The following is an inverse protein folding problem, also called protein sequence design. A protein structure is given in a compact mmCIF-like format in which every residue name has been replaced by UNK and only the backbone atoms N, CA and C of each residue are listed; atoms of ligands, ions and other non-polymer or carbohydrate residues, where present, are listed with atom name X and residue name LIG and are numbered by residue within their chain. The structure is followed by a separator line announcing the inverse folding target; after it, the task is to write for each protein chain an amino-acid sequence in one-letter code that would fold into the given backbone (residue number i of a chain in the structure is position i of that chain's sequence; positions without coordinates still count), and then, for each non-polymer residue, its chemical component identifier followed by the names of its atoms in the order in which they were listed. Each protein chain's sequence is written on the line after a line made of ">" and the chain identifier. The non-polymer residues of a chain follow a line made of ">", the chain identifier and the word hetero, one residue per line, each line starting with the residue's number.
data_IF_629109676306
#
_entry.id   IF_629109676306
#
_cell.length_a   1.000
_cell.length_b   1.000
_cell.length_c   1.000
_cell.angle_alpha   90.00
_cell.angle_beta   90.00
_cell.angle_gamma   90.00
#
_symmetry.space_group_name_H-M   'P 1'
#
loop_
_entity.id
_entity.type
_entity.pdbx_description
1 polymer ?
#
# COMPACT_ATOMS: atom_id res chain seq x y z
N UNK A 1 39.32 -41.20 38.12
CA UNK A 1 37.85 -41.40 38.46
C UNK A 1 37.88 -42.11 39.34
N UNK A 2 37.43 -43.68 40.06
CA UNK A 2 37.03 -45.25 40.38
C UNK A 2 35.56 -45.13 40.85
N UNK A 3 34.52 -45.59 40.11
CA UNK A 3 33.37 -45.35 40.71
C UNK A 3 33.02 -45.96 41.98
N UNK A 4 33.52 -46.95 42.39
CA UNK A 4 33.35 -47.15 43.51
C UNK A 4 33.60 -46.01 44.34
N UNK A 5 34.51 -45.34 44.22
CA UNK A 5 35.19 -44.29 45.57
C UNK A 5 33.89 -43.07 45.22
N UNK A 6 33.07 -43.01 44.15
CA UNK A 6 32.19 -41.94 44.18
C UNK A 6 31.30 -41.94 44.65
N UNK A 7 30.82 -43.21 44.98
CA UNK A 7 29.69 -43.69 46.34
C UNK A 7 29.43 -43.54 47.71
N UNK A 8 30.34 -43.05 48.13
CA UNK A 8 30.93 -42.92 49.48
C UNK A 8 31.02 -41.60 49.69
N UNK A 9 29.81 -40.81 50.10
CA UNK A 9 29.90 -39.85 50.71
C UNK A 9 30.63 -39.38 51.77
N UNK A 10 31.11 -39.95 52.40
CA UNK A 10 32.00 -38.97 53.73
C UNK A 10 33.50 -39.03 53.44
N UNK A 11 33.96 -39.96 51.55
CA UNK A 11 34.72 -40.14 51.35
C UNK A 11 34.96 -38.56 50.13
N UNK A 12 33.86 -38.06 49.82
CA UNK A 12 33.70 -36.70 48.94
C UNK A 12 33.67 -36.22 49.56
N UNK A 13 32.82 -35.83 50.66
CA UNK A 13 33.22 -34.16 52.02
C UNK A 13 35.18 -34.58 52.22
N UNK A 14 35.26 -35.68 52.34
CA UNK A 14 37.52 -35.86 52.83
C UNK A 14 37.95 -35.31 51.94
N UNK A 15 37.43 -35.17 50.79
CA UNK A 15 38.11 -34.64 49.52
C UNK A 15 37.31 -32.94 49.12
N UNK A 16 36.32 -32.80 49.17
CA UNK A 16 35.85 -32.01 49.34
C UNK A 16 36.77 -30.42 50.29
N UNK A 17 37.04 -30.74 51.57
CA UNK A 17 37.45 -30.52 52.34
C UNK A 17 38.87 -30.26 52.60
N UNK A 18 39.61 -30.92 51.61
CA UNK A 18 41.37 -31.34 51.36
C UNK A 18 41.35 -30.27 50.17
N UNK A 19 40.42 -30.22 49.26
CA UNK A 19 40.31 -29.16 47.90
C UNK A 19 40.51 -27.56 48.79
N UNK A 20 39.71 -27.34 49.26
CA UNK A 20 39.56 -26.33 50.56
C UNK A 20 40.65 -25.40 50.74
N UNK A 21 41.78 -26.38 51.38
CA UNK A 21 43.00 -26.28 51.81
C UNK A 21 43.91 -25.88 50.78
N UNK A 22 43.80 -26.29 49.22
CA UNK A 22 44.34 -26.46 48.68
C UNK A 22 43.54 -26.94 46.96
N UNK A 23 43.64 -26.26 45.98
CA UNK A 23 43.16 -26.95 45.07
C UNK A 23 43.56 -28.30 44.43
N UNK A 24 45.53 -27.78 44.05
CA UNK A 24 46.06 -28.73 43.63
C UNK A 24 46.24 -30.24 44.90
N UNK A 25 45.81 -30.52 45.77
CA UNK A 25 45.92 -31.72 47.20
C UNK A 25 44.84 -32.34 46.44
N UNK A 26 44.39 -31.82 45.64
CA UNK A 26 43.37 -33.60 45.22
C UNK A 26 43.83 -33.74 43.68
N UNK A 27 43.08 -35.42 43.24
CA UNK A 27 43.27 -34.90 42.00
C UNK A 27 42.94 -34.38 41.08
N UNK A 28 43.49 -34.50 39.72
CA UNK A 28 42.98 -33.53 38.72
C UNK A 28 41.41 -33.46 38.37
N UNK A 29 41.24 -35.06 38.48
CA UNK A 29 39.61 -35.15 38.39
C UNK A 29 38.92 -34.72 39.07
N UNK A 30 39.03 -34.56 40.66
CA UNK A 30 38.43 -34.14 41.77
C UNK A 30 38.38 -32.41 41.79
N UNK A 31 39.49 -32.13 41.33
CA UNK A 31 39.77 -30.52 41.16
C UNK A 31 38.60 -30.19 40.10
N UNK A 32 38.52 -30.72 39.28
CA UNK A 32 37.48 -30.19 37.76
C UNK A 32 36.00 -30.24 38.69
N UNK A 33 35.45 -31.36 39.07
CA UNK A 33 34.60 -31.60 39.80
C UNK A 33 34.10 -30.51 40.63
N UNK A 34 35.36 -30.04 41.80
CA UNK A 34 34.66 -29.43 42.92
C UNK A 34 34.78 -27.62 42.29
N UNK A 35 35.65 -27.74 41.23
CA UNK A 35 35.30 -26.65 40.81
C UNK A 35 34.45 -26.07 39.65
N UNK A 36 33.60 -27.44 38.91
CA UNK A 36 32.24 -27.05 38.66
C UNK A 36 31.52 -27.40 39.05
N UNK A 37 31.13 -27.58 40.69
CA UNK A 37 30.57 -27.40 41.81
C UNK A 37 30.37 -25.89 41.88
N UNK A 38 31.20 -25.30 42.28
CA UNK A 38 31.50 -23.92 42.54
C UNK A 38 30.92 -22.71 41.68
N UNK A 39 31.09 -23.21 40.49
CA UNK A 39 30.92 -22.73 39.10
C UNK A 39 29.46 -22.70 39.21
N UNK A 40 28.79 -23.74 39.40
CA UNK A 40 27.48 -24.15 39.62
C UNK A 40 26.62 -23.16 40.60
N UNK A 41 27.61 -23.41 41.90
CA UNK A 41 27.34 -22.46 43.17
C UNK A 41 26.89 -21.20 43.07
N UNK A 42 28.23 -20.41 42.37
CA UNK A 42 28.35 -19.34 41.73
C UNK A 42 27.22 -19.07 40.66
N UNK A 43 26.85 -19.48 39.93
CA UNK A 43 25.90 -19.11 39.15
C UNK A 43 24.34 -19.06 39.98
N UNK A 44 24.25 -18.75 40.99
CA UNK A 44 23.07 -18.70 42.15
C UNK A 44 23.52 -17.23 42.88
N UNK A 45 25.23 -16.93 43.15
CA UNK A 45 25.28 -16.15 43.67
C UNK A 45 25.38 -14.70 42.75
N UNK A 46 25.47 -14.88 41.25
CA UNK A 46 25.57 -14.07 40.30
C UNK A 46 24.05 -13.69 40.06
N UNK A 47 23.21 -13.10 40.88
CA UNK A 47 22.48 -12.00 40.45
C UNK A 47 22.89 -11.42 38.91
N UNK A 48 22.57 -11.89 37.81
CA UNK A 48 22.51 -11.39 36.48
C UNK A 48 21.05 -10.51 36.52
N UNK A 49 21.22 -9.25 36.93
CA UNK A 49 20.29 -8.76 36.37
C UNK A 49 19.15 -9.24 35.09
N UNK A 50 17.98 -9.40 35.59
CA UNK A 50 17.30 -9.51 35.07
C UNK A 50 17.05 -8.43 33.88
N UNK A 51 17.80 -7.97 32.75
CA UNK A 51 18.13 -7.07 31.80
C UNK A 51 16.69 -6.83 30.99
N UNK A 52 15.65 -7.54 31.48
CA UNK A 52 14.02 -6.93 30.61
C UNK A 52 13.21 -7.80 32.09
N UNK A 53 12.80 -6.57 32.16
CA UNK A 53 11.59 -6.63 33.93
C UNK A 53 10.56 -7.51 32.51
N UNK A 54 9.94 -8.39 33.46
CA UNK A 54 8.05 -8.78 33.13
C UNK A 54 7.24 -7.38 32.49
N UNK A 55 7.18 -7.02 33.37
CA UNK A 55 6.45 -5.44 32.83
C UNK A 55 6.81 -4.87 31.65
N UNK A 56 8.24 -4.79 31.21
CA UNK A 56 8.90 -4.05 30.25
C UNK A 56 8.53 -5.23 28.59
N UNK A 57 8.73 -6.58 29.30
CA UNK A 57 7.98 -7.54 28.19
C UNK A 57 7.03 -7.55 27.58
N UNK A 58 5.83 -7.23 28.37
CA UNK A 58 4.77 -7.12 28.48
C UNK A 58 3.97 -5.88 28.08
N UNK A 59 4.97 -4.59 27.84
CA UNK A 59 4.28 -3.44 27.07
C UNK A 59 4.90 -3.72 26.34
N UNK A 60 6.34 -4.34 25.78
CA UNK A 60 6.87 -4.34 24.29
C UNK A 60 5.86 -5.12 23.33
N UNK A 61 5.62 -6.26 24.05
CA UNK A 61 4.08 -7.56 23.43
C UNK A 61 3.63 -6.86 22.70
N UNK A 62 2.69 -5.66 23.65
CA UNK A 62 1.91 -4.36 23.36
C UNK A 62 1.90 -3.87 22.26
N UNK A 63 2.79 -3.06 22.12
CA UNK A 63 3.14 -2.19 21.13
C UNK A 63 3.71 -2.78 19.62
N UNK A 64 3.88 -4.31 19.82
CA UNK A 64 3.84 -5.32 18.35
C UNK A 64 2.91 -5.66 18.09
N UNK A 65 1.81 -5.62 19.48
CA UNK A 65 0.10 -5.99 19.11
C UNK A 65 -0.43 -4.62 18.30
N UNK A 66 0.13 -3.55 18.62
CA UNK A 66 -0.41 -2.26 18.53
C UNK A 66 -0.12 -2.07 16.61
N UNK A 67 1.48 -2.33 16.77
CA UNK A 67 1.92 -2.54 15.43
C UNK A 67 1.21 -3.22 14.39
N UNK A 68 1.09 -4.46 14.08
CA UNK A 68 0.28 -5.61 13.83
C UNK A 68 -1.28 -5.38 13.71
N UNK A 69 -1.51 -4.72 14.59
CA UNK A 69 -3.06 -4.13 14.58
C UNK A 69 -3.44 -3.01 12.80
N UNK A 70 -2.06 -1.74 12.89
CA UNK A 70 -2.15 -0.93 12.18
C UNK A 70 -1.47 -1.43 10.62
N UNK A 71 -0.87 -2.44 10.72
CA UNK A 71 -1.14 -3.45 9.46
C UNK A 71 -2.09 -3.91 8.83
N UNK A 72 -3.02 -4.57 10.05
CA UNK A 72 -4.18 -5.27 9.51
C UNK A 72 -5.51 -3.96 9.33
N UNK A 73 -5.69 -3.30 10.30
CA UNK A 73 -7.20 -2.30 9.77
C UNK A 73 -6.45 -0.97 9.29
N UNK A 74 -5.17 -0.69 9.66
CA UNK A 74 -4.91 0.92 9.16
C UNK A 74 -5.70 1.69 8.18
N UNK A 75 -5.75 0.47 7.08
CA UNK A 75 -6.32 1.21 6.12
C UNK A 75 -8.04 1.70 6.33
N UNK A 76 -8.37 1.35 7.47
CA UNK A 76 -10.14 1.70 7.79
C UNK A 76 -9.74 2.99 8.41
N UNK A 77 -8.57 3.50 8.61
CA UNK A 77 -8.64 5.38 9.40
C UNK A 77 -8.48 5.91 8.03
N UNK A 78 -7.73 5.40 6.85
CA UNK A 78 -6.91 6.13 6.00
C UNK A 78 -8.59 7.05 5.45
N UNK A 79 -7.41 8.30 4.94
CA UNK A 79 -8.37 8.96 4.24
C UNK A 79 -8.35 9.29 2.37
N UNK A 80 -9.23 8.24 2.25
CA UNK A 80 -9.55 7.71 0.81
C UNK A 80 -10.84 8.59 0.23
N UNK A 81 -11.67 8.89 0.81
CA UNK A 81 -12.83 9.23 0.38
C UNK A 81 -12.25 11.20 0.34
N UNK A 82 -12.79 11.49 -1.37
CA UNK A 82 -12.23 13.17 -1.28
C UNK A 82 -13.87 14.15 -1.22
N UNK A 83 -14.54 13.22 -0.74
CA UNK A 83 -16.25 14.40 -0.57
C UNK A 83 -16.20 14.32 0.95
N UNK A 84 -15.37 13.70 1.74
CA UNK A 84 -15.36 13.08 2.94
C UNK A 84 -14.34 13.98 4.02
N UNK A 85 -14.47 14.46 4.75
CA UNK A 85 -13.96 14.14 5.94
C UNK A 85 -12.56 13.27 6.14
N UNK A 86 -11.56 13.43 6.78
CA UNK A 86 -10.81 12.17 7.18
C UNK A 86 -11.10 12.02 8.52
N UNK A 87 -11.11 11.03 8.97
CA UNK A 87 -11.07 10.24 10.33
C UNK A 87 -9.88 9.84 11.11
N UNK A 88 -9.41 10.73 12.44
CA UNK A 88 -8.26 10.80 12.81
C UNK A 88 -8.12 9.76 14.13
N UNK A 89 -9.45 8.76 13.98
CA UNK A 89 -9.57 8.07 15.33
C UNK A 89 -10.34 7.39 15.46
N UNK A 90 -9.97 6.24 15.67
CA UNK A 90 -10.78 4.36 15.25
C UNK A 90 -10.27 3.74 16.52
N UNK A 91 -11.45 3.33 17.40
CA UNK A 91 -11.61 2.91 18.34
C UNK A 91 -10.60 1.14 18.38
N UNK A 92 -10.75 0.57 17.63
CA UNK A 92 -9.58 -0.79 16.95
C UNK A 92 -7.96 0.16 17.55
N UNK A 93 -7.77 1.29 17.10
CA UNK A 93 -6.18 1.71 16.81
C UNK A 93 -6.01 2.20 17.73
N UNK A 94 -6.39 3.19 18.73
CA UNK A 94 -6.45 3.59 19.92
C UNK A 94 -5.48 2.52 21.15
N UNK A 95 -4.77 3.91 22.07
CA UNK A 95 -3.82 2.73 23.06
C UNK A 95 -4.19 1.99 23.80
N UNK A 96 -5.66 2.55 24.00
CA UNK A 96 -6.52 1.90 25.16
C UNK A 96 -6.54 0.20 24.86
N UNK A 97 -7.17 0.00 23.46
CA UNK A 97 -7.16 -1.22 22.45
C UNK A 97 -6.10 -1.88 23.18
N UNK A 98 -5.23 -1.68 23.43
CA UNK A 98 -3.53 -2.52 23.59
C UNK A 98 -3.41 -1.94 25.32
N UNK A 99 -3.67 -1.49 25.87
CA UNK A 99 -3.54 -1.67 27.19
C UNK A 99 -1.88 -0.42 27.24
N UNK A 100 -2.11 0.39 26.92
CA UNK A 100 -1.22 1.62 26.41
C UNK A 100 -1.93 2.60 27.38
N UNK A 101 -1.14 3.96 27.56
CA UNK A 101 -1.30 4.67 27.67
C UNK A 101 -0.50 6.10 27.59
N UNK A 102 -0.59 7.44 27.24
CA UNK A 102 -0.16 8.43 27.07
C UNK A 102 1.21 8.57 27.87
N UNK A 103 1.32 8.15 28.84
CA UNK A 103 2.72 7.79 29.91
C UNK A 103 3.58 7.27 29.25
N UNK A 104 3.06 6.17 27.99
CA UNK A 104 4.37 5.39 27.21
C UNK A 104 4.85 5.85 26.13
N UNK A 105 3.93 6.74 25.54
CA UNK A 105 4.08 7.47 24.35
C UNK A 105 5.52 8.05 24.27
N UNK A 106 6.57 8.33 25.11
CA UNK A 106 7.85 8.75 24.93
C UNK A 106 9.17 7.72 25.64
N UNK A 107 8.63 6.74 26.03
CA UNK A 107 9.24 5.77 26.14
C UNK A 107 10.21 4.94 25.18
N UNK A 108 11.00 4.39 25.06
CA UNK A 108 11.46 3.68 23.88
C UNK A 108 11.30 2.45 23.81
N UNK A 109 11.00 1.77 22.61
CA UNK A 109 10.26 0.38 22.46
C UNK A 109 11.64 -0.06 20.99
N UNK A 110 11.67 -1.24 21.07
CA UNK A 110 12.02 -2.10 20.30
C UNK A 110 11.84 -1.92 18.61
N UNK A 111 12.26 -1.81 17.80
CA UNK A 111 11.80 -2.01 16.15
C UNK A 111 12.53 -1.85 15.29
N UNK A 112 12.75 -2.96 14.28
CA UNK A 112 13.11 -3.51 13.85
C UNK A 112 13.28 -2.54 12.32
N UNK A 113 12.16 -1.99 12.25
CA UNK A 113 11.89 -1.37 10.69
C UNK A 113 11.88 0.14 10.87
N UNK A 114 11.47 0.86 12.14
CA UNK A 114 11.17 2.11 12.02
C UNK A 114 12.18 3.28 12.21
N UNK A 115 13.63 2.10 13.02
CA UNK A 115 14.48 3.12 12.88
C UNK A 115 15.96 2.73 12.35
N UNK A 116 16.78 3.52 12.18
CA UNK A 116 18.30 2.97 12.11
C UNK A 116 18.49 2.80 12.68
N UNK A 117 18.45 2.95 14.31
CA UNK A 117 18.89 2.18 15.70
C UNK A 117 18.01 1.09 16.20
N UNK A 118 17.42 0.77 15.59
CA UNK A 118 16.48 -0.25 15.36
C UNK A 118 15.44 0.17 17.17
N UNK A 119 15.51 0.98 17.34
CA UNK A 119 14.95 1.51 18.63
C UNK A 119 14.24 2.86 18.32
N UNK A 120 12.40 3.06 18.89
CA UNK A 120 11.92 4.46 18.47
C UNK A 120 11.09 4.83 19.70
N UNK A 121 10.87 5.73 20.43
CA UNK A 121 9.84 6.53 21.28
C UNK A 121 8.47 5.44 20.36
N UNK A 122 7.69 5.51 21.37
CA UNK A 122 6.57 4.89 21.12
C UNK A 122 5.32 6.04 20.11
N UNK A 123 5.78 7.29 20.17
CA UNK A 123 5.32 8.55 19.66
C UNK A 123 5.52 8.34 18.00
N UNK A 124 6.70 7.96 18.02
CA UNK A 124 7.52 8.27 16.46
C UNK A 124 6.62 6.65 16.06
N UNK A 125 6.92 5.15 16.81
CA UNK A 125 6.52 4.41 15.69
C UNK A 125 4.78 5.01 15.33
N UNK A 126 3.78 4.84 16.15
CA UNK A 126 2.81 5.27 15.94
C UNK A 126 2.30 7.02 14.53
N UNK A 127 3.37 7.31 14.66
CA UNK A 127 3.37 8.27 13.69
C UNK A 127 3.96 7.85 12.34
N UNK A 128 4.60 6.98 12.36
CA UNK A 128 5.15 6.30 11.27
C UNK A 128 4.32 5.24 10.72
N UNK A 129 3.63 4.74 11.39
CA UNK A 129 2.11 3.83 11.25
C UNK A 129 0.81 4.54 10.86
N UNK A 130 0.73 5.46 11.36
CA UNK A 130 -0.38 6.70 10.62
C UNK A 130 0.02 7.23 9.62
N UNK A 131 1.29 7.55 9.37
CA UNK A 131 1.90 8.10 8.53
C UNK A 131 1.83 6.97 7.07
N UNK A 132 2.11 5.53 7.06
CA UNK A 132 1.97 4.54 6.31
C UNK A 132 0.85 4.18 5.54
N UNK A 133 0.24 4.03 6.69
CA UNK A 133 -1.16 3.72 6.74
C UNK A 133 -2.16 3.97 7.09
N UNK A 134 -2.57 5.00 6.98
CA UNK A 134 -3.75 6.16 7.31
C UNK A 134 -3.95 7.29 7.15
N UNK A 135 -3.14 7.11 6.01
CA UNK A 135 -3.19 9.09 5.34
C UNK A 135 -3.69 8.58 3.87
N UNK A 136 -3.48 8.90 2.89
CA UNK A 136 -3.81 8.85 1.42
C UNK A 136 -3.73 7.64 0.85
N UNK A 137 -2.87 6.43 1.25
CA UNK A 137 -3.20 5.28 1.04
C UNK A 137 -3.54 4.25 2.00
N UNK A 138 -4.38 3.42 1.73
CA UNK A 138 -4.66 2.47 2.67
C UNK A 138 -4.26 0.90 2.04
N UNK A 139 -3.89 0.28 3.04
CA UNK A 139 -3.05 -1.40 2.31
C UNK A 139 -3.86 -2.43 3.01
N UNK A 140 -4.58 -3.13 2.17
CA UNK A 140 -4.66 -4.56 2.83
C UNK A 140 -4.27 -5.91 1.97
N UNK A 141 -3.09 -6.39 3.13
CA UNK A 141 -2.38 -7.37 3.03
C UNK A 141 -1.93 -7.82 3.99
N UNK A 142 -2.31 -7.81 4.90
CA UNK A 142 -2.42 -9.12 5.68
C UNK A 142 -2.92 -10.45 6.07
N UNK A 143 -3.77 -10.44 4.95
CA UNK A 143 -4.71 -11.79 4.77
C UNK A 143 -3.38 -12.22 3.48
N UNK A 144 -2.76 -11.84 3.08
CA UNK A 144 -2.05 -12.29 2.04
C UNK A 144 -1.07 -13.95 3.43
N UNK A 145 -1.07 -14.98 2.85
CA UNK A 145 -0.50 -16.29 3.14
C UNK A 145 1.32 -16.54 3.10
N UNK A 146 1.72 -16.19 2.04
CA UNK A 146 3.04 -15.43 2.16
C UNK A 146 3.75 -14.33 3.33
N UNK A 147 4.79 -15.34 3.98
CA UNK A 147 4.92 -13.94 5.31
C UNK A 147 6.25 -13.37 4.36
N UNK A 148 6.95 -13.95 3.22
CA UNK A 148 7.79 -12.71 2.01
C UNK A 148 7.07 -11.67 1.44
N UNK A 149 6.12 -12.32 1.24
CA UNK A 149 5.15 -10.97 0.36
C UNK A 149 4.70 -10.34 1.46
N UNK A 150 4.38 -10.24 2.28
CA UNK A 150 4.12 -9.49 3.43
C UNK A 150 5.00 -8.63 3.91
N UNK A 151 6.27 -9.40 4.50
CA UNK A 151 7.08 -8.57 4.80
C UNK A 151 7.84 -7.96 3.45
N UNK A 152 7.77 -8.10 2.13
CA UNK A 152 8.25 -7.34 0.88
C UNK A 152 7.69 -5.97 0.65
N UNK A 153 6.58 -6.14 0.73
CA UNK A 153 5.61 -4.99 1.13
C UNK A 153 5.84 -3.88 2.28
N UNK A 154 5.67 -4.56 3.66
CA UNK A 154 6.42 -4.13 4.75
C UNK A 154 7.97 -2.95 4.67
N UNK A 155 8.85 -3.79 3.79
CA UNK A 155 10.33 -3.41 3.44
C UNK A 155 10.10 -1.63 2.73
N UNK A 156 9.34 -1.71 1.32
CA UNK A 156 8.78 -0.99 0.57
C UNK A 156 8.32 0.23 0.90
N UNK A 157 6.97 0.10 2.05
CA UNK A 157 5.98 0.99 2.30
C UNK A 157 6.50 1.78 3.63
N UNK A 158 7.35 0.84 4.85
CA UNK A 158 7.57 1.69 5.93
C UNK A 158 8.33 2.16 5.82
N UNK A 159 9.61 2.53 5.22
CA UNK A 159 10.85 3.41 5.19
C UNK A 159 10.19 5.11 5.06
N UNK A 160 9.17 4.59 3.51
CA UNK A 160 8.92 5.73 2.99
C UNK A 160 7.86 6.01 3.41
N UNK A 161 6.80 5.87 4.40
CA UNK A 161 6.14 5.97 4.46
C UNK A 161 4.87 6.37 3.66
N UNK A 162 4.85 5.44 2.62
CA UNK A 162 4.05 5.82 1.28
C UNK A 162 3.73 6.94 1.31
N UNK A 163 4.79 7.79 1.48
CA UNK A 163 5.32 8.88 0.74
C UNK A 163 6.42 9.58 -0.35
N UNK A 164 6.69 8.82 -1.21
CA UNK A 164 8.19 8.89 -1.80
C UNK A 164 8.50 10.15 -1.85
N UNK A 165 9.83 10.74 -1.68
CA UNK A 165 10.59 11.78 -2.28
C UNK A 165 10.23 11.97 -3.61
N UNK A 166 9.52 12.37 -4.72
CA UNK A 166 9.26 13.02 -5.61
C UNK A 166 10.56 13.95 -6.73
N UNK A 167 10.93 13.57 -7.42
CA UNK A 167 11.69 14.81 -7.90
C UNK A 167 11.23 16.13 -8.72
N UNK A 168 11.53 16.99 -8.42
CA UNK A 168 10.51 18.56 -9.20
C UNK A 168 10.14 18.09 -10.43
N UNK A 169 11.11 17.13 -11.46
CA UNK A 169 10.63 16.57 -12.47
C UNK A 169 9.28 15.50 -12.72
N UNK A 170 9.38 14.98 -12.01
CA UNK A 170 8.50 13.92 -11.82
C UNK A 170 7.28 14.75 -11.22
N UNK A 171 7.47 15.64 -10.69
CA UNK A 171 6.21 16.40 -10.09
C UNK A 171 5.54 17.53 -10.91
N UNK A 172 6.07 17.97 -12.09
CA UNK A 172 6.27 18.49 -13.19
C UNK A 172 5.50 17.75 -14.02
N UNK A 173 5.57 16.66 -14.45
CA UNK A 173 5.38 15.53 -15.36
C UNK A 173 3.89 15.18 -14.54
N UNK A 174 3.48 14.53 -13.47
CA UNK A 174 2.18 14.45 -13.07
C UNK A 174 1.58 16.11 -12.87
N UNK A 175 1.48 17.06 -13.04
CA UNK A 175 0.74 18.08 -13.08
C UNK A 175 0.73 18.40 -14.57
N UNK A 176 1.71 18.04 -15.61
CA UNK A 176 1.47 18.43 -17.00
C UNK A 176 0.23 17.25 -17.54
N UNK A 177 0.25 16.30 -16.97
CA UNK A 177 -0.68 15.22 -17.40
C UNK A 177 -1.81 15.25 -16.58
N UNK A 178 -1.84 15.83 -15.43
CA UNK A 178 -3.30 16.10 -15.11
C UNK A 178 -3.97 17.29 -15.82
N UNK A 179 -3.22 18.63 -15.83
CA UNK A 179 -3.42 19.56 -17.15
C UNK A 179 -4.15 19.23 -18.13
N UNK A 180 -3.28 18.03 -18.89
CA UNK A 180 -3.75 17.43 -20.27
C UNK A 180 -5.06 16.69 -20.21
N UNK A 181 -5.33 15.72 -19.24
CA UNK A 181 -6.67 15.75 -18.95
C UNK A 181 -7.34 16.58 -18.60
N UNK A 182 -7.59 17.45 -17.73
CA UNK A 182 -8.44 18.51 -17.59
C UNK A 182 -9.14 19.19 -18.49
N UNK A 183 -7.96 19.68 -19.56
CA UNK A 183 -8.09 20.39 -20.08
C UNK A 183 -9.07 19.49 -21.38
N UNK A 184 -8.59 18.22 -22.15
CA UNK A 184 -8.89 17.52 -23.19
C UNK A 184 -10.61 17.75 -22.75
N UNK A 185 -11.14 17.28 -21.35
CA UNK A 185 -12.27 17.02 -20.86
C UNK A 185 -13.38 18.64 -21.35
N UNK A 186 -12.43 19.50 -20.96
CA UNK A 186 -13.59 21.18 -21.18
C UNK A 186 -13.54 21.16 -22.24
N UNK A 187 -12.46 20.52 -23.39
CA UNK A 187 -12.78 20.65 -24.95
C UNK A 187 -13.59 20.49 -25.08
N UNK A 188 -13.80 18.63 -24.53
CA UNK A 188 -15.17 18.01 -25.85
C UNK A 188 -16.18 18.64 -24.52
N UNK A 189 -16.21 19.09 -23.61
CA UNK A 189 -17.74 19.36 -22.85
C UNK A 189 -18.11 21.30 -23.27
N UNK A 190 -17.29 21.76 -24.00
CA UNK A 190 -17.04 22.93 -24.59
C UNK A 190 -17.93 22.74 -26.28
N UNK A 191 -17.22 21.89 -26.85
CA UNK A 191 -17.18 21.86 -28.55
C UNK A 191 -18.60 20.89 -28.88
N UNK A 192 -18.75 19.69 -28.01
CA UNK A 192 -19.64 18.64 -28.23
C UNK A 192 -20.59 18.66 -27.19
N UNK A 193 -20.98 19.56 -27.04
CA UNK A 193 -22.38 20.00 -26.11
C UNK A 193 -23.53 19.16 -26.15
N UNK A 194 -23.98 18.09 -25.51
CA UNK A 194 -25.04 16.87 -25.14
C UNK A 194 -24.23 15.78 -26.14
N UNK A 195 -23.09 15.46 -26.45
CA UNK A 195 -22.85 14.01 -26.49
C UNK A 195 -22.18 13.27 -25.62
N UNK A 196 -22.54 12.20 -25.24
CA UNK A 196 -22.29 11.63 -24.50
C UNK A 196 -20.24 10.92 -24.61
N UNK A 197 -19.80 11.31 -23.83
CA UNK A 197 -18.37 10.95 -23.70
C UNK A 197 -18.22 10.44 -22.24
N UNK A 198 -18.31 9.67 -21.38
CA UNK A 198 -18.53 9.34 -20.50
C UNK A 198 -17.39 10.16 -19.42
N UNK A 199 -16.91 11.04 -19.08
CA UNK A 199 -15.80 12.44 -18.71
C UNK A 199 -15.18 11.39 -17.68
N UNK A 200 -13.94 11.94 -17.57
CA UNK A 200 -13.04 11.37 -16.08
C UNK A 200 -13.35 12.64 -15.13
N UNK A 201 -13.97 13.16 -15.41
CA UNK A 201 -13.77 14.88 -14.37
C UNK A 201 -14.20 14.28 -12.87
N UNK A 202 -12.88 14.57 -12.00
CA UNK A 202 -13.39 14.04 -10.91
C UNK A 202 -12.68 12.98 -10.24
N UNK A 203 -12.18 12.22 -11.45
CA UNK A 203 -10.86 11.11 -11.53
C UNK A 203 -9.33 11.62 -12.24
N UNK A 204 -9.14 12.47 -12.83
CA UNK A 204 -8.15 13.05 -13.47
C UNK A 204 -6.93 12.16 -13.42
N UNK A 205 -6.63 12.01 -11.86
CA UNK A 205 -5.19 11.27 -11.26
C UNK A 205 -4.93 9.97 -12.19
N UNK A 206 -6.33 9.28 -12.72
CA UNK A 206 -6.25 8.13 -13.07
C UNK A 206 -4.54 8.22 -14.30
N UNK A 207 -5.09 9.53 -15.55
CA UNK A 207 -4.32 9.54 -16.48
C UNK A 207 -2.27 9.75 -15.84
N UNK A 208 -1.98 10.58 -15.06
CA UNK A 208 -0.21 10.13 -14.34
C UNK A 208 -0.07 9.19 -14.09
N UNK A 209 -1.47 7.95 -13.37
CA UNK A 209 -0.97 7.14 -12.60
C UNK A 209 -0.57 6.01 -13.99
N UNK A 210 -1.48 5.71 -14.66
CA UNK A 210 -0.85 5.02 -16.12
C UNK A 210 0.02 5.39 -16.56
N UNK A 211 0.29 6.76 -16.96
CA UNK A 211 1.73 7.41 -17.51
C UNK A 211 2.83 6.60 -17.01
N UNK A 212 2.63 6.96 -15.20
CA UNK A 212 4.09 6.24 -14.24
C UNK A 212 4.24 4.88 -14.81
N UNK A 213 2.68 4.10 -14.72
CA UNK A 213 3.05 2.75 -15.18
C UNK A 213 3.75 2.28 -16.18
N UNK A 214 3.30 2.54 -17.27
CA UNK A 214 4.00 2.46 -18.85
C UNK A 214 5.72 2.87 -18.72
N UNK A 215 5.77 4.17 -18.22
CA UNK A 215 7.75 4.34 -17.89
C UNK A 215 8.02 3.27 -17.24
N UNK A 216 6.97 3.24 -16.15
CA UNK A 216 7.97 2.02 -15.06
C UNK A 216 8.31 0.58 -15.55
N UNK A 217 6.98 -0.17 -15.82
CA UNK A 217 7.39 -1.02 -16.55
C UNK A 217 8.42 -1.10 -17.49
N UNK A 218 8.65 -0.27 -18.63
CA UNK A 218 9.39 -0.10 -19.86
C UNK A 218 11.06 -0.21 -19.07
N UNK A 219 10.98 0.01 -18.04
CA UNK A 219 12.03 0.56 -17.47
C UNK A 219 13.03 -1.20 -16.82
N UNK A 220 11.68 -2.12 -16.97
CA UNK A 220 11.71 -3.56 -16.44
C UNK A 220 11.98 -4.30 -17.61
N UNK A 221 11.95 -3.98 -18.50
CA UNK A 221 11.97 -4.65 -20.27
C UNK A 221 10.75 -5.03 -20.13
N UNK A 222 9.40 -4.57 -19.88
CA UNK A 222 8.54 -5.14 -20.51
C UNK A 222 8.49 -4.43 -21.93
N UNK A 223 7.71 -4.77 -22.96
CA UNK A 223 7.14 -4.66 -24.10
C UNK A 223 6.19 -4.46 -24.88
N UNK A 224 5.28 -5.21 -24.09
CA UNK A 224 4.05 -5.05 -24.41
C UNK A 224 2.97 -5.18 -23.26
N UNK A 225 2.04 -3.88 -23.41
CA UNK A 225 1.06 -3.99 -22.18
C UNK A 225 -0.58 -3.61 -23.16
N UNK A 226 -1.52 -4.89 -22.66
CA UNK A 226 -2.81 -5.44 -22.49
C UNK A 226 -3.49 -4.89 -21.89
N UNK A 227 -4.08 -3.42 -21.70
CA UNK A 227 -4.79 -2.61 -20.88
C UNK A 227 -6.43 -3.35 -21.49
N UNK A 228 -7.73 -3.75 -20.40
CA UNK A 228 -8.82 -3.84 -20.59
C UNK A 228 -9.22 -2.66 -19.70
N UNK A 229 -10.39 -1.69 -20.01
CA UNK A 229 -11.21 -0.84 -19.44
C UNK A 229 -13.00 -0.34 -19.81
N UNK A 230 -13.53 -0.23 -18.73
CA UNK A 230 -14.62 0.05 -19.21
C UNK A 230 -14.81 1.54 -20.48
N UNK A 231 -15.95 2.41 -20.21
CA UNK A 231 -16.44 3.94 -20.82
C UNK A 231 -15.72 4.92 -20.37
N UNK A 232 -15.52 4.85 -18.78
CA UNK A 232 -14.87 5.80 -18.04
C UNK A 232 -13.97 6.13 -18.50
N UNK A 233 -13.49 8.25 -18.82
CA UNK A 233 -12.66 8.72 -19.04
C UNK A 233 -11.67 7.98 -20.71
N UNK A 234 -12.00 6.44 -21.22
CA UNK A 234 -11.69 6.11 -21.88
C UNK A 234 -10.79 6.66 -22.95
N UNK A 235 -11.53 7.64 -23.48
CA UNK A 235 -11.46 8.81 -24.90
C UNK A 235 -10.16 9.81 -24.30
N UNK A 236 -9.73 9.98 -23.18
CA UNK A 236 -9.19 10.65 -22.26
C UNK A 236 -7.84 10.02 -22.32
N UNK A 237 -8.23 8.30 -21.25
CA UNK A 237 -6.87 7.12 -22.03
C UNK A 237 -5.94 7.30 -22.72
N UNK A 238 -7.24 7.31 -24.21
CA UNK A 238 -6.69 6.50 -25.68
C UNK A 238 -5.63 8.08 -26.31
N UNK A 239 -5.95 9.02 -26.17
CA UNK A 239 -5.50 10.29 -26.16
C UNK A 239 -4.15 10.73 -25.16
N UNK A 240 -4.17 10.58 -23.82
CA UNK A 240 -3.21 11.06 -23.18
C UNK A 240 -2.17 10.12 -22.51
N UNK A 241 -2.69 8.95 -22.89
CA UNK A 241 -2.17 7.73 -22.17
C UNK A 241 -1.31 6.72 -23.47
N UNK A 242 -2.59 6.24 -24.72
CA UNK A 242 -2.05 5.88 -25.65
C UNK A 242 -1.70 6.71 -27.00
N UNK A 243 -1.91 7.79 -27.13
CA UNK A 243 -1.39 9.00 -27.78
C UNK A 243 -2.17 8.60 -29.24
N UNK A 244 -3.33 8.48 -28.97
CA UNK A 244 -4.30 8.38 -30.60
C UNK A 244 -4.48 9.46 -30.84
N UNK A 245 -4.49 10.32 -32.21
CA UNK A 245 -4.36 11.50 -32.34
C UNK A 245 -5.91 12.12 -32.31
N UNK A 246 -5.68 13.67 -31.33
CA UNK A 246 -6.90 14.17 -31.44
C UNK A 246 -7.78 14.39 -32.68
N UNK A 247 -7.16 14.37 -33.94
CA UNK A 247 -8.18 14.34 -35.22
C UNK A 247 -8.59 13.07 -35.19
N UNK A 248 -8.29 11.80 -35.29
CA UNK A 248 -8.97 10.97 -35.12
C UNK A 248 -10.05 10.59 -34.32
N UNK A 249 -9.77 11.03 -32.61
CA UNK A 249 -10.73 10.88 -31.81
C UNK A 249 -12.27 12.20 -32.39
N UNK A 250 -11.59 13.64 -33.11
CA UNK A 250 -12.83 14.22 -33.11
C UNK A 250 -13.36 14.08 -34.89
N UNK A 251 -12.84 13.27 -35.30
CA UNK A 251 -13.93 12.84 -36.82
C UNK A 251 -14.98 11.47 -36.05
N UNK A 252 -14.78 10.99 -35.07
CA UNK A 252 -15.44 10.09 -34.00
C UNK A 252 -16.47 10.92 -33.73
N UNK A 253 -16.08 12.21 -33.22
CA UNK A 253 -17.52 12.78 -32.26
C UNK A 253 -17.85 13.98 -33.99
N UNK A 254 -17.82 14.15 -35.31
CA UNK A 254 -17.59 14.76 -36.02
C UNK A 254 -18.76 13.21 -37.27
N UNK A 255 -18.78 12.49 -36.93
CA UNK A 255 -19.65 10.86 -37.90
C UNK A 255 -18.88 11.27 -38.86
N UNK A 256 -17.60 11.38 -39.28
CA UNK A 256 -17.14 11.51 -40.72
C UNK A 256 -15.87 10.67 -40.82
N UNK A 257 -16.76 9.47 -40.74
CA UNK A 257 -16.04 8.17 -41.51
C UNK A 257 -15.95 8.19 -42.73
N UNK A 258 -14.17 7.62 -43.17
CA UNK A 258 -14.17 6.81 -44.52
C UNK A 258 -14.90 5.90 -44.53
N UNK A 259 -15.85 5.70 -45.80
CA UNK A 259 -16.91 4.61 -46.25
C UNK A 259 -16.00 3.19 -46.23
N UNK A 260 -14.99 3.48 -46.72
CA UNK A 260 -13.72 2.28 -47.40
C UNK A 260 -13.06 2.02 -46.23
N UNK A 261 -13.45 2.48 -45.14
CA UNK A 261 -12.22 1.59 -43.90
C UNK A 261 -13.24 0.96 -42.69
N UNK A 262 -14.86 1.20 -42.92
CA UNK A 262 -15.53 0.56 -42.39
C UNK A 262 -16.24 -1.01 -42.27
N UNK A 263 -15.45 -1.85 -42.04
CA UNK A 263 -15.57 -3.14 -41.78
C UNK A 263 -16.60 -4.13 -40.57
N UNK A 264 -17.64 -3.84 -41.09
CA UNK A 264 -18.57 -4.76 -40.15
C UNK A 264 -19.68 -3.47 -39.99
N UNK A 265 -20.37 -3.69 -38.97
CA UNK A 265 -21.49 -2.56 -38.42
C UNK A 265 -20.83 -1.71 -37.59
N UNK A 266 -19.60 -1.16 -37.33
CA UNK A 266 -19.40 -0.28 -36.20
C UNK A 266 -19.53 -0.52 -34.90
N UNK A 267 -18.74 0.27 -33.70
CA UNK A 267 -19.40 0.08 -32.61
C UNK A 267 -19.26 1.99 -32.01
N UNK A 268 -19.87 2.02 -31.29
CA UNK A 268 -19.37 3.48 -30.55
C UNK A 268 -17.95 4.02 -29.96
N UNK A 269 -17.39 5.00 -30.52
CA UNK A 269 -16.05 5.80 -30.28
C UNK A 269 -15.62 5.16 -28.44
N UNK A 270 -16.20 5.26 -27.62
CA UNK A 270 -15.96 4.23 -26.44
C UNK A 270 -16.14 2.91 -26.07
N UNK A 271 -15.83 2.16 -27.50
CA UNK A 271 -15.80 0.58 -27.17
C UNK A 271 -15.04 0.16 -28.24
N UNK A 272 -14.12 0.96 -29.04
CA UNK A 272 -13.61 0.55 -30.16
C UNK A 272 -11.80 -0.15 -29.67
N UNK A 273 -10.96 -0.95 -29.41
CA UNK A 273 -10.25 -1.01 -29.32
C UNK A 273 -8.94 -0.46 -29.99
N UNK A 274 -7.57 -0.03 -29.48
CA UNK A 274 -6.72 0.89 -30.02
C UNK A 274 -5.49 -0.08 -30.02
N UNK A 275 -4.35 -0.02 -30.88
CA UNK A 275 -3.36 -0.29 -31.18
C UNK A 275 -2.33 0.57 -31.24
N UNK A 276 -0.98 1.02 -30.20
CA UNK A 276 -0.26 2.16 -30.35
C UNK A 276 1.16 1.23 -30.17
N UNK A 277 2.26 1.76 -30.55
CA UNK A 277 3.77 1.60 -30.04
C UNK A 277 3.91 2.92 -29.55
N UNK A 278 4.41 3.15 -28.25
CA UNK A 278 4.40 4.62 -27.50
C UNK A 278 5.90 5.19 -27.39
N UNK A 279 6.32 5.88 -27.70
CA UNK A 279 7.55 6.52 -27.63
C UNK A 279 7.77 6.84 -26.50
N UNK A 280 8.29 6.73 -25.36
CA UNK A 280 8.50 6.91 -23.73
C UNK A 280 9.60 7.81 -23.41
N UNK A 281 9.43 8.84 -22.87
CA UNK A 281 10.32 9.80 -22.31
C UNK A 281 11.52 9.10 -21.77
N UNK A 282 11.83 7.84 -21.49
CA UNK A 282 12.81 7.12 -21.26
C UNK A 282 13.94 6.41 -22.36
N UNK A 283 13.04 7.03 -23.55
CA UNK A 283 13.73 6.53 -24.79
C UNK A 283 13.38 5.05 -25.19
N UNK A 284 12.64 4.70 -24.25
CA UNK A 284 11.91 2.98 -25.12
C UNK A 284 10.51 3.14 -25.73
N UNK A 285 10.48 1.99 -26.42
CA UNK A 285 8.95 1.98 -27.23
C UNK A 285 8.00 0.72 -26.45
N UNK A 286 6.95 0.89 -25.64
CA UNK A 286 6.06 0.18 -25.59
C UNK A 286 4.85 -0.31 -26.37
N UNK A 287 4.37 -1.56 -26.81
CA UNK A 287 2.91 -1.51 -27.27
C UNK A 287 1.73 -1.60 -26.46
N UNK A 288 0.87 -0.63 -26.55
CA UNK A 288 -0.01 -0.96 -25.60
C UNK A 288 -1.62 -1.22 -26.61
N UNK A 289 -2.37 -2.06 -25.83
CA UNK A 289 -3.57 -2.53 -26.58
C UNK A 289 -4.81 -2.30 -25.32
N UNK A 290 -6.03 -1.84 -26.17
CA UNK A 290 -7.55 -1.52 -25.01
C UNK A 290 -8.28 -2.08 -25.52
N UNK A 291 -8.97 -3.38 -24.85
CA UNK A 291 -9.94 -3.82 -25.38
C UNK A 291 -11.58 -3.45 -23.82
N UNK A 292 -12.63 -3.94 -24.23
CA UNK A 292 -13.53 -3.12 -23.78
C UNK A 292 -14.90 -3.60 -23.18
N UNK A 293 -14.41 -4.08 -22.04
CA UNK A 293 -15.41 -4.74 -21.08
C UNK A 293 -16.24 -3.77 -19.83
N UNK A 294 -17.54 -3.78 -20.64
CA UNK A 294 -18.50 -2.91 -19.91
C UNK A 294 -19.06 -2.67 -18.04
N UNK A 295 -19.61 -1.86 -17.37
CA UNK A 295 -20.33 -1.82 -16.54
C UNK A 295 -20.75 -0.17 -15.72
N UNK A 296 -22.58 -0.17 -15.62
CA UNK A 296 -23.67 0.20 -15.20
C UNK A 296 -23.40 1.44 -13.92
N UNK A 297 -24.54 1.81 -13.59
CA UNK A 297 -25.26 2.89 -13.16
C UNK A 297 -25.34 2.24 -11.29
N UNK A 298 -25.35 1.16 -10.91
CA UNK A 298 -25.37 0.84 -9.03
C UNK A 298 -24.80 1.06 -8.12
N UNK A 299 -25.34 2.12 -7.06
CA UNK A 299 -24.43 2.53 -6.11
C UNK A 299 -23.91 1.50 -5.30
N UNK A 300 -22.68 1.98 -5.01
CA UNK A 300 -21.70 1.14 -3.99
C UNK A 300 -22.76 0.12 -2.78
N UNK A 301 -23.55 0.96 -1.99
CA UNK A 301 -24.58 0.03 -1.15
C UNK A 301 -25.21 -0.74 -1.59
N UNK A 302 -25.64 -1.04 -2.72
CA UNK A 302 -26.79 -1.77 -3.49
C UNK A 302 -26.46 -2.35 -4.69
N UNK A 303 -24.53 -2.25 -4.78
CA UNK A 303 -23.42 -2.87 -5.46
C UNK A 303 -22.93 -4.24 -5.04
N UNK A 304 -23.12 -4.20 -3.95
CA UNK A 304 -21.97 -5.16 -2.56
C UNK A 304 -22.09 -4.76 -1.47
N UNK A 305 -22.24 -6.51 -0.98
CA UNK A 305 -22.34 -6.82 0.35
C UNK A 305 -21.13 -6.14 1.30
N UNK A 306 -20.22 -5.84 0.95
CA UNK A 306 -18.76 -5.20 1.33
C UNK A 306 -18.04 -3.89 1.30
N UNK A 307 -17.05 -3.74 2.36
CA UNK A 307 -17.03 -2.46 2.49
C UNK A 307 -16.37 -1.87 1.03
N UNK A 308 -15.55 -2.62 0.38
CA UNK A 308 -14.90 -2.50 -0.76
C UNK A 308 -14.68 -2.92 -1.80
N UNK A 309 -15.11 -2.44 -3.19
CA UNK A 309 -15.40 -2.92 -4.26
C UNK A 309 -14.88 -4.27 -4.44
N UNK A 310 -13.42 -4.28 -4.37
CA UNK A 310 -12.12 -5.01 -4.44
C UNK A 310 -11.75 -6.00 -3.50
N UNK A 311 -13.09 -5.95 -2.34
CA UNK A 311 -13.12 -7.18 -1.52
C UNK A 311 -13.12 -8.66 -2.05
N UNK A 312 -13.64 -8.48 -3.25
CA UNK A 312 -13.81 -10.02 -4.09
C UNK A 312 -12.47 -10.58 -4.46
N UNK A 313 -11.08 -9.53 -4.87
CA UNK A 313 -10.16 -10.12 -4.38
C UNK A 313 -9.16 -10.46 -3.76
N UNK A 314 -9.93 -10.70 -2.19
CA UNK A 314 -9.02 -11.23 -1.09
C UNK A 314 -9.61 -12.50 -1.49
N UNK A 315 -10.37 -13.17 -2.44
CA UNK A 315 -10.17 -15.06 -2.49
C UNK A 315 -8.91 -15.02 -3.59
N UNK A 316 -8.41 -14.10 -4.13
CA UNK A 316 -7.01 -14.44 -4.92
C UNK A 316 -5.88 -14.08 -4.33
N UNK A 317 -6.35 -13.99 -2.62
CA UNK A 317 -5.23 -13.90 -1.59
C UNK A 317 -3.47 -12.67 -2.58
N UNK A 318 -4.37 -11.28 -2.75
CA UNK A 318 -3.53 -9.80 -3.29
C UNK A 318 -3.74 -8.98 -2.87
N UNK A 319 -2.52 -7.83 -2.99
CA UNK A 319 -2.42 -7.15 -1.99
C UNK A 319 -3.87 -6.34 -2.24
N UNK A 320 -4.22 -5.20 -1.95
CA UNK A 320 -5.34 -4.59 -2.54
C UNK A 320 -4.78 -2.58 -1.65
N UNK A 321 -4.67 -1.82 -2.96
CA UNK A 321 -3.97 -1.10 -2.40
C UNK A 321 -5.25 0.00 -3.08
N UNK A 322 -6.08 0.81 -1.61
CA UNK A 322 -7.09 2.21 -1.90
C UNK A 322 -6.27 3.41 -1.72
N UNK A 323 -6.31 4.43 -2.45
CA UNK A 323 -5.87 5.24 -2.90
C UNK A 323 -6.65 6.56 -2.80
N UNK A 324 -6.68 7.36 -2.32
CA UNK A 324 -7.23 8.78 -2.07
C UNK A 324 -6.89 9.41 -3.65
N UNK A 325 -8.25 9.61 -4.51
CA UNK A 325 -7.79 9.76 -5.89
C UNK A 325 -7.44 11.31 -5.74
N UNK A 326 -7.56 12.55 -5.36
CA UNK A 326 -7.01 13.85 -4.95
C UNK A 326 -5.67 13.80 -4.86
N UNK A 327 -4.76 13.00 -4.45
CA UNK A 327 -3.44 12.92 -3.69
C UNK A 327 -3.03 12.10 -5.20
N UNK A 328 -2.55 12.84 -6.40
CA UNK A 328 -1.33 12.03 -7.81
C UNK A 328 -0.04 11.83 -7.26
N UNK A 329 0.35 11.80 -6.28
CA UNK A 329 1.88 11.71 -6.12
C UNK A 329 1.87 9.88 -5.61
N UNK A 330 0.63 9.90 -4.35
CA UNK A 330 -0.04 9.02 -3.70
C UNK A 330 -0.31 7.72 -4.98
N UNK A 331 -0.82 8.26 -6.23
CA UNK A 331 -1.55 7.12 -7.08
C UNK A 331 -0.29 6.86 -7.87
N UNK A 332 0.80 7.29 -7.92
CA UNK A 332 2.01 7.16 -8.81
C UNK A 332 3.05 6.39 -8.04
N UNK A 333 2.58 6.39 -6.68
CA UNK A 333 3.50 5.56 -5.98
C UNK A 333 3.24 4.48 -6.19
N UNK A 334 1.96 4.44 -5.70
CA UNK A 334 1.24 2.79 -5.24
C UNK A 334 1.02 1.66 -6.72
N UNK A 335 1.28 2.74 -8.19
CA UNK A 335 1.36 1.97 -9.10
C UNK A 335 2.61 1.43 -9.38
N UNK A 336 3.66 1.90 -8.97
CA UNK A 336 5.04 1.28 -9.33
C UNK A 336 5.11 0.35 -8.05
N UNK A 337 4.88 0.53 -6.67
CA UNK A 337 4.61 -0.73 -5.98
C UNK A 337 3.96 -1.45 -6.76
N UNK A 338 2.85 -1.67 -6.63
CA UNK A 338 1.78 -2.58 -7.35
C UNK A 338 2.69 -3.61 -8.82
N UNK A 339 3.38 -2.31 -9.54
CA UNK A 339 4.01 -3.01 -10.85
C UNK A 339 5.40 -3.53 -10.16
N UNK A 340 5.88 -3.38 -9.13
CA UNK A 340 7.39 -3.95 -8.48
C UNK A 340 6.25 -5.60 -7.88
N UNK A 341 5.54 -5.22 -7.15
CA UNK A 341 4.98 -6.82 -6.53
C UNK A 341 4.81 -7.86 -7.68
N UNK A 342 4.09 -6.81 -8.77
CA UNK A 342 3.61 -8.31 -9.90
C UNK A 342 4.51 -8.58 -10.92
N UNK A 343 5.94 -8.03 -10.69
CA UNK A 343 7.53 -8.32 -11.52
C UNK A 343 8.26 -9.66 -10.18
N UNK A 344 8.18 -8.98 -9.16
CA UNK A 344 8.44 -10.22 -8.30
C UNK A 344 8.10 -11.30 -7.69
N UNK A 345 6.58 -11.36 -7.72
CA UNK A 345 5.41 -12.74 -7.63
C UNK A 345 5.06 -12.84 -8.08
N UNK A 346 5.05 -12.47 -9.18
CA UNK A 346 4.19 -13.38 -10.69
C UNK A 346 2.66 -12.78 -10.01
N UNK A 347 2.46 -12.11 -9.09
CA UNK A 347 1.10 -12.23 -8.72
C UNK A 347 -0.19 -10.77 -9.02
N UNK A 348 -1.19 -10.97 -9.12
CA UNK A 348 -2.17 -10.20 -9.16
C UNK A 348 -2.14 -8.83 -8.10
N UNK A 349 -2.52 -7.82 -8.81
CA UNK A 349 -2.71 -6.56 -7.35
C UNK A 349 -3.69 -5.57 -7.83
N UNK A 350 -4.66 -5.61 -6.87
CA UNK A 350 -5.64 -4.38 -7.23
C UNK A 350 -5.62 -2.72 -6.38
N UNK A 351 -5.80 -1.97 -6.96
CA UNK A 351 -5.84 -0.63 -6.33
C UNK A 351 -7.06 -0.59 -7.05
N UNK A 352 -7.74 0.34 -6.00
CA UNK A 352 -9.47 0.97 -5.74
C UNK A 352 -8.87 2.37 -5.51
N UNK A 353 -8.74 3.24 -6.64
CA UNK A 353 -8.31 4.92 -6.79
C UNK A 353 -9.50 5.34 -6.82
N UNK A 354 -9.87 5.90 -5.18
CA UNK A 354 -11.00 6.36 -4.67
C UNK A 354 -11.10 7.67 -5.45
N UNK A 355 -12.05 7.68 -6.07
CA UNK A 355 -12.15 9.37 -6.45
C UNK A 355 -13.78 9.40 -6.33
N UNK A 356 -14.73 10.83 -7.13
CA UNK A 356 -15.67 11.27 -7.49
C UNK A 356 -15.77 11.78 -9.20
N UNK A 357 -17.39 11.54 -9.29
CA UNK A 357 -17.69 11.81 -10.86
C UNK A 357 -18.30 12.96 -10.84
N UNK A 358 -17.78 13.99 -11.60
CA UNK A 358 -18.55 15.31 -11.53
C UNK A 358 -19.28 15.76 -12.14
N UNK A 359 -19.77 14.86 -13.32
CA UNK A 359 -21.30 14.97 -14.25
C UNK A 359 -21.64 13.34 -13.69
N UNK A 360 -23.65 13.60 -14.12
CA UNK A 360 -24.10 12.09 -14.77
C UNK A 360 -23.51 11.12 -15.14
N UNK A 361 -23.80 9.87 -15.24
CA UNK A 361 -23.73 8.81 -15.59
C UNK A 361 -23.42 9.20 -16.94
N UNK A 362 -24.08 9.81 -17.94
CA UNK A 362 -23.35 10.20 -18.85
C UNK A 362 -23.91 12.07 -18.80
N UNK A 363 -23.74 12.41 -19.61
CA UNK A 363 -23.46 13.98 -19.27
C UNK A 363 -24.65 14.90 -19.58
N UNK A 364 -25.66 14.26 -20.24
CA UNK A 364 -27.06 14.55 -20.64
C UNK A 364 -27.88 14.11 -19.04
N UNK A 365 -27.97 13.35 -18.25
CA UNK A 365 -27.83 12.74 -16.85
C UNK A 365 -28.02 13.58 -15.71
N UNK A 366 -29.41 13.57 -15.35
CA UNK A 366 -29.19 14.87 -14.05
C UNK A 366 -29.19 14.02 -12.67
N UNK A 367 -27.89 13.60 -11.86
CA UNK A 367 -27.38 13.02 -10.87
C UNK A 367 -27.98 13.87 -9.47
N UNK A 368 -28.71 14.76 -9.99
CA UNK A 368 -29.21 15.49 -8.33
C UNK A 368 -30.66 14.80 -7.77
N UNK A 369 -31.40 14.04 -8.99
CA UNK A 369 -32.09 13.57 -8.50
C UNK A 369 -32.47 12.21 -7.71
N UNK A 370 -31.21 11.67 -7.85
CA UNK A 370 -30.71 10.35 -7.01
C UNK A 370 -30.22 10.83 -6.55
N UNK A 371 -28.90 11.45 -6.16
CA UNK A 371 -27.60 11.85 -5.21
C UNK A 371 -27.34 13.25 -4.83
N UNK A 372 -28.60 13.83 -4.33
CA UNK A 372 -28.37 15.46 -3.97
C UNK A 372 -26.98 16.04 -3.30
N UNK A 373 -27.21 15.00 -1.95
CA UNK A 373 -26.39 15.43 -1.36
C UNK A 373 -25.08 15.60 -1.36
N UNK A 374 -23.96 14.16 -1.90
CA UNK A 374 -23.13 13.87 -2.79
C UNK A 374 -22.97 15.22 -3.61
N UNK A 375 -23.97 15.58 -4.78
CA UNK A 375 -23.91 16.51 -6.13
C UNK A 375 -23.34 17.61 -5.23
N UNK A 376 -24.10 17.95 -4.11
CA UNK A 376 -23.65 19.30 -3.67
C UNK A 376 -22.36 19.57 -2.73
N UNK A 377 -21.51 18.39 -2.33
CA UNK A 377 -20.38 18.07 -1.82
C UNK A 377 -19.56 18.51 -3.63
N UNK A 378 -19.86 17.82 -4.53
CA UNK A 378 -19.18 17.17 -5.06
C UNK A 378 -18.99 19.00 -6.00
N UNK A 379 -20.30 20.08 -5.86
CA UNK A 379 -19.89 21.49 -6.02
C UNK A 379 -19.13 22.60 -5.48
N UNK A 380 -19.04 21.91 -3.95
CA UNK A 380 -18.33 22.76 -2.77
C UNK A 380 -16.94 22.18 -2.92
N UNK A 381 -16.00 21.08 -3.75
CA UNK A 381 -14.79 20.76 -3.95
C UNK A 381 -14.44 21.88 -5.54
N UNK A 382 -14.88 22.48 -5.93
CA UNK A 382 -14.42 23.58 -7.07
C UNK A 382 -14.06 24.96 -6.67
N UNK A 383 -13.36 25.47 -6.88
CA UNK A 383 -13.04 26.66 -7.10
C UNK A 383 -13.73 28.04 -7.66
N UNK A 384 -14.80 28.72 -6.67
CA UNK A 384 -15.52 29.78 -7.30
C UNK A 384 -15.18 30.22 -8.24
N UNK A 385 -16.24 30.14 -9.36
CA UNK A 385 -15.63 30.37 -10.76
C UNK A 385 -15.54 31.91 -11.25
#
# INVERSE_FOLDING_TARGET
>A
MEITETLNANYIDAQYQLWKTGPSRVSRDWCFFFEGFELADNRNAGQGESVCTLDQSLRQARVESLKYRYRDLGHLLACLDPLSECAFIHPLLDLPAFGLTENDLDQTFYTRRFSQTQQAPLLEIIQVLRETYCRSVGVEFMHLQDPAERRWLQDRMEPVRNQPALERDGKIRILNKLCQAAVFERFLHKKYMGQTRFSLEGGETLIPMLDALVLHISEQDCQEIVLGMAHRGRLNVLTNVLYKSYDDIFREFANTYNPDSLVGSGDMKYHNGYLNDIHLANYRTLRAFINNQIGYTTLPENARSTRYSTDIAKMLMVPIFHVHGENPEAAVHVIKLASDYRMTFGKDVVIDLVCYRRFGHNEGDEPYFTQPQMYERIRGTLPDA
#
